data_IF_802176040491
#
_entry.id   IF_802176040491
#
_cell.length_a   1.000
_cell.length_b   1.000
_cell.length_c   1.000
_cell.angle_alpha   90.00
_cell.angle_beta   90.00
_cell.angle_gamma   90.00
#
_symmetry.space_group_name_H-M   'P 1'
#
loop_
_entity.id
_entity.type
_entity.pdbx_description
1 polymer ?
#
# COMPACT_ATOMS: atom_id res chain seq x y z
N UNK A 1 -6.22 -1.94 -14.45
CA UNK A 1 -5.17 -0.78 -14.55
C UNK A 1 -4.16 -1.81 -13.82
N UNK A 2 -3.46 -0.95 -14.55
CA UNK A 2 -1.62 -1.17 -14.45
C UNK A 2 -1.28 -0.35 -13.09
N UNK A 3 -0.33 -0.63 -12.60
CA UNK A 3 0.46 0.28 -11.63
C UNK A 3 0.79 1.33 -11.57
N UNK A 4 0.58 1.98 -12.72
CA UNK A 4 1.17 3.48 -13.43
C UNK A 4 -0.49 4.36 -13.23
N UNK A 5 -1.26 3.42 -13.28
CA UNK A 5 -2.48 3.73 -13.60
C UNK A 5 -3.06 4.57 -11.88
N UNK A 6 -2.82 3.42 -11.22
CA UNK A 6 -2.97 3.24 -9.72
C UNK A 6 -2.27 4.98 -9.11
N UNK A 7 -1.01 5.04 -9.43
CA UNK A 7 0.10 6.21 -9.00
C UNK A 7 -1.04 7.35 -9.70
N UNK A 8 -1.28 7.67 -11.13
CA UNK A 8 -2.39 8.66 -10.99
C UNK A 8 -2.75 9.11 -10.89
N UNK A 9 -4.23 8.16 -10.28
CA UNK A 9 -5.27 8.04 -9.16
C UNK A 9 -4.52 9.19 -7.58
N UNK A 10 -3.70 8.38 -7.49
CA UNK A 10 -3.47 8.98 -6.00
C UNK A 10 -2.90 10.26 -6.47
N UNK A 11 -1.96 10.76 -7.60
CA UNK A 11 -1.31 12.36 -7.86
C UNK A 11 -2.50 12.73 -7.92
N UNK A 12 -4.00 12.42 -8.66
CA UNK A 12 -5.33 13.30 -8.71
C UNK A 12 -5.77 13.94 -7.47
N UNK A 13 -5.74 12.90 -6.56
CA UNK A 13 -6.35 13.23 -5.12
C UNK A 13 -5.32 14.39 -4.79
N UNK A 14 -4.01 14.25 -4.40
CA UNK A 14 -3.86 14.78 -3.27
C UNK A 14 -3.95 16.62 -4.13
N UNK A 15 -3.89 16.77 -5.20
CA UNK A 15 -4.40 18.09 -5.87
C UNK A 15 -5.37 18.80 -5.04
N UNK A 16 -6.03 17.99 -4.35
CA UNK A 16 -7.56 18.60 -4.03
C UNK A 16 -7.32 18.43 -2.17
N UNK A 17 -6.43 18.36 -1.62
CA UNK A 17 -6.13 17.93 -0.03
C UNK A 17 -4.83 18.53 -0.09
N UNK A 18 -5.14 19.39 1.33
CA UNK A 18 -3.70 19.99 1.74
C UNK A 18 -3.07 19.17 2.41
N UNK A 19 -3.75 18.29 3.01
CA UNK A 19 -2.64 17.50 4.35
C UNK A 19 -2.29 15.95 3.76
N UNK A 20 -2.18 16.02 2.24
CA UNK A 20 -1.78 14.80 1.66
C UNK A 20 -0.94 15.31 0.25
N UNK A 21 0.21 14.31 0.89
CA UNK A 21 1.46 14.43 -0.28
C UNK A 21 2.17 13.02 -0.52
N UNK A 22 2.18 12.80 -1.84
CA UNK A 22 2.66 11.15 -2.43
C UNK A 22 3.59 11.59 -3.21
N UNK A 23 5.10 11.06 -2.87
CA UNK A 23 6.48 11.07 -3.93
C UNK A 23 6.48 9.70 -4.33
N UNK A 24 6.56 9.96 -6.05
CA UNK A 24 6.89 8.32 -6.58
C UNK A 24 7.89 8.01 -6.57
N UNK A 25 8.56 6.84 -6.04
CA UNK A 25 9.83 6.77 -6.16
C UNK A 25 10.30 6.03 -7.32
N UNK A 26 11.30 6.14 -7.89
CA UNK A 26 11.79 5.63 -9.22
C UNK A 26 13.17 5.40 -8.88
N UNK A 27 13.27 4.30 -8.03
CA UNK A 27 14.90 4.03 -7.85
C UNK A 27 15.33 2.33 -8.74
N UNK A 28 16.37 2.44 -9.38
CA UNK A 28 16.82 1.20 -10.04
C UNK A 28 17.86 0.90 -9.19
N UNK A 29 18.33 1.14 -7.67
CA UNK A 29 19.13 1.01 -7.09
C UNK A 29 18.96 0.32 -6.21
N UNK A 30 18.04 0.05 -5.52
CA UNK A 30 17.36 0.14 -4.21
C UNK A 30 16.43 -1.19 -4.55
N UNK A 31 16.69 -2.61 -4.22
CA UNK A 31 15.89 -3.49 -4.49
C UNK A 31 14.78 -3.25 -3.07
N UNK A 32 13.60 -3.39 -3.94
CA UNK A 32 12.29 -3.71 -2.87
C UNK A 32 11.86 -2.69 -2.45
N UNK A 33 12.30 -1.69 -2.71
CA UNK A 33 11.80 -0.41 -2.26
C UNK A 33 10.37 -0.25 -2.77
N UNK A 34 9.73 0.16 -1.31
CA UNK A 34 7.88 0.57 -2.05
C UNK A 34 7.90 1.44 -3.19
N UNK A 35 6.64 1.07 -4.08
CA UNK A 35 6.25 2.81 -5.23
C UNK A 35 5.90 3.90 -4.80
N UNK A 36 6.11 3.99 -3.35
CA UNK A 36 5.42 5.48 -3.14
C UNK A 36 5.56 5.60 -1.88
N UNK A 37 5.97 7.04 -1.14
CA UNK A 37 5.91 6.97 0.19
C UNK A 37 5.04 8.66 -0.16
N UNK A 38 4.15 8.61 1.30
CA UNK A 38 3.38 9.58 1.32
C UNK A 38 3.38 10.05 2.94
N UNK A 39 2.13 11.19 2.85
CA UNK A 39 1.98 11.56 4.43
C UNK A 39 0.51 11.86 4.03
N UNK A 40 -0.08 11.58 4.62
CA UNK A 40 -1.59 11.73 4.96
C UNK A 40 -1.90 12.08 6.34
N UNK A 41 -2.65 13.33 6.76
CA UNK A 41 -2.37 14.34 7.77
C UNK A 41 -1.84 13.81 8.77
N UNK A 42 -0.33 14.41 8.21
CA UNK A 42 0.73 13.64 9.57
C UNK A 42 1.52 12.03 9.63
N UNK A 43 0.88 11.73 9.46
CA UNK A 43 1.21 10.18 9.20
C UNK A 43 1.67 9.47 8.06
N UNK A 44 3.49 9.55 8.27
CA UNK A 44 3.82 8.73 7.48
C UNK A 44 3.68 7.09 6.77
N UNK A 45 3.54 7.21 5.40
CA UNK A 45 2.67 5.92 5.28
C UNK A 45 4.00 5.27 3.52
N UNK A 46 4.15 4.08 3.12
CA UNK A 46 4.88 3.58 2.32
C UNK A 46 3.47 2.99 1.73
N UNK A 47 3.38 2.99 -0.01
CA UNK A 47 2.55 2.00 -0.38
C UNK A 47 3.43 1.44 -1.96
N UNK A 48 2.92 0.17 -2.07
CA UNK A 48 3.25 -0.76 -2.67
C UNK A 48 2.42 -1.04 -3.99
N UNK A 49 2.30 -0.25 -4.81
CA UNK A 49 1.14 -0.68 -5.72
C UNK A 49 1.45 -1.84 -6.48
N UNK A 50 0.05 -2.82 -6.76
CA UNK A 50 -0.06 -3.68 -7.30
C UNK A 50 -1.65 -4.09 -8.11
N UNK A 51 -1.64 -4.56 -9.17
CA UNK A 51 -2.60 -5.13 -10.12
C UNK A 51 -2.57 -6.58 -10.44
N UNK A 52 -3.64 -7.46 -10.19
CA UNK A 52 -3.71 -8.52 -10.29
C UNK A 52 -3.91 -9.58 -8.88
N UNK A 53 -3.72 -10.86 -9.52
CA UNK A 53 -4.60 -11.72 -8.70
C UNK A 53 -3.48 -13.06 -8.41
N UNK A 54 -2.48 -12.53 -8.37
CA UNK A 54 -1.05 -13.39 -8.63
C UNK A 54 -0.57 -14.18 -6.82
N UNK A 55 -0.36 -14.98 -6.85
CA UNK A 55 0.34 -15.45 -5.52
C UNK A 55 1.48 -14.03 -4.98
N UNK A 56 1.10 -14.20 -3.25
CA UNK A 56 1.34 -13.15 -2.72
C UNK A 56 1.35 -11.99 -3.40
N UNK A 57 0.47 -11.49 -4.18
CA UNK A 57 0.08 -10.16 -5.10
C UNK A 57 1.17 -10.13 -5.92
N UNK A 58 1.84 -10.93 -6.04
CA UNK A 58 2.99 -10.35 -7.22
C UNK A 58 4.47 -9.97 -6.38
N UNK A 59 4.38 -9.75 -4.81
CA UNK A 59 5.63 -9.02 -4.39
C UNK A 59 6.50 -10.13 -4.59
N UNK A 60 7.56 -9.59 -5.07
CA UNK A 60 9.16 -10.37 -4.87
C UNK A 60 10.16 -10.28 -3.62
N UNK A 61 10.97 -11.54 -3.00
CA UNK A 61 11.23 -11.46 -2.18
C UNK A 61 12.07 -9.98 -1.34
N UNK A 62 12.04 -9.46 -2.03
CA UNK A 62 13.07 -8.36 -1.99
C UNK A 62 12.05 -7.08 -1.34
N UNK A 63 10.77 -6.91 -2.24
CA UNK A 63 9.55 -6.66 -1.79
C UNK A 63 8.95 -6.83 0.30
N UNK A 64 8.80 -8.42 0.03
CA UNK A 64 8.47 -9.21 1.40
C UNK A 64 9.33 -8.42 2.21
N UNK A 65 10.87 -8.70 2.11
CA UNK A 65 11.74 -8.12 2.95
C UNK A 65 11.91 -6.75 3.88
N UNK A 66 11.89 -6.24 2.55
CA UNK A 66 11.56 -4.62 2.95
C UNK A 66 10.21 -4.44 3.52
N UNK A 67 9.42 -4.75 3.69
CA UNK A 67 8.05 -5.00 4.58
C UNK A 67 8.21 -4.99 5.80
N UNK A 68 8.98 -6.64 5.93
CA UNK A 68 9.07 -7.12 7.33
C UNK A 68 10.47 -5.98 7.97
N UNK A 69 11.01 -5.93 7.10
CA UNK A 69 11.84 -4.86 7.95
C UNK A 69 11.45 -3.29 8.40
N UNK A 70 10.58 -3.00 7.44
CA UNK A 70 9.94 -1.45 8.02
C UNK A 70 8.76 -1.78 8.82
N UNK A 71 8.15 -2.68 8.74
CA UNK A 71 6.76 -3.01 10.08
C UNK A 71 7.54 -3.38 11.52
N UNK A 72 8.60 -4.29 11.44
CA UNK A 72 9.48 -4.81 12.45
C UNK A 72 10.07 -3.59 13.10
N UNK A 73 10.07 -2.02 12.57
CA UNK A 73 10.76 -0.95 13.27
C UNK A 73 9.27 -0.36 13.52
N UNK A 74 8.66 -0.52 13.40
CA UNK A 74 7.11 -0.23 13.42
C UNK A 74 6.31 1.06 12.75
N UNK A 75 7.46 0.96 11.72
CA UNK A 75 6.66 1.80 10.32
C UNK A 75 5.47 1.32 10.06
N UNK A 76 5.29 2.29 8.74
CA UNK A 76 3.63 2.40 8.00
C UNK A 76 3.98 1.34 6.67
N UNK A 77 3.83 0.48 6.30
CA UNK A 77 3.70 -0.27 5.01
C UNK A 77 2.55 -0.67 4.44
N UNK A 78 2.08 -0.61 3.37
CA UNK A 78 1.22 -1.20 2.57
C UNK A 78 0.92 -1.44 1.51
N UNK A 79 0.22 -2.25 0.68
CA UNK A 79 -0.11 -2.96 -0.21
C UNK A 79 -1.42 -2.54 -0.93
N UNK A 80 -1.71 -1.81 -1.89
CA UNK A 80 -2.76 -1.42 -2.76
C UNK A 80 -3.11 -1.89 -4.11
N UNK A 81 -4.10 -2.94 -3.50
CA UNK A 81 -4.30 -3.80 -4.98
C UNK A 81 -5.55 -3.49 -5.64
N UNK A 82 -5.26 -3.62 -6.72
CA UNK A 82 -6.28 -3.46 -8.03
C UNK A 82 -6.49 -4.71 -8.52
N UNK A 83 -7.81 -5.37 -7.75
CA UNK A 83 -8.35 -6.68 -8.98
C UNK A 83 -8.81 -6.38 -9.69
N UNK A 84 -8.60 -6.92 -11.01
CA UNK A 84 -9.25 -6.41 -12.47
C UNK A 84 -10.85 -7.34 -12.96
N UNK A 85 -10.91 -8.42 -11.72
CA UNK A 85 -11.79 -9.25 -11.68
C UNK A 85 -13.22 -8.39 -11.85
N UNK A 86 -13.40 -8.22 -10.14
CA UNK A 86 -13.78 -7.39 -9.13
C UNK A 86 -14.06 -5.57 -9.31
N UNK A 87 -12.96 -5.31 -10.22
CA UNK A 87 -12.89 -3.97 -10.15
C UNK A 87 -12.62 -3.00 -9.39
N UNK A 88 -12.13 -3.86 -8.15
CA UNK A 88 -11.81 -3.49 -6.51
C UNK A 88 -10.04 -3.26 -6.15
N UNK A 89 -10.68 -2.46 -5.43
CA UNK A 89 -9.34 -1.57 -4.60
C UNK A 89 -9.14 -2.59 -3.41
N UNK A 90 -8.02 -2.80 -2.60
CA UNK A 90 -7.98 -3.46 -1.59
C UNK A 90 -6.63 -3.15 -0.56
N UNK A 91 -6.78 -2.90 0.82
CA UNK A 91 -5.46 -2.36 1.27
C UNK A 91 -4.83 -3.75 2.30
N UNK A 92 -4.00 -3.80 2.17
CA UNK A 92 -3.30 -5.39 2.62
C UNK A 92 -1.76 -4.63 3.33
N UNK A 93 -2.22 -5.35 4.35
CA UNK A 93 -0.21 -5.36 5.15
C UNK A 93 -0.02 -6.40 5.62
N UNK A 94 1.50 -6.98 5.35
CA UNK A 94 2.19 -8.02 5.58
C UNK A 94 1.88 -8.47 7.24
N UNK A 95 1.64 -9.55 7.47
CA UNK A 95 1.55 -9.82 8.77
C UNK A 95 3.61 -10.48 9.23
N UNK A 96 4.38 -9.56 9.57
CA UNK A 96 5.82 -9.91 9.87
C UNK A 96 5.96 -10.32 11.36
N UNK A 97 5.10 -10.74 12.14
CA UNK A 97 5.46 -11.76 13.05
C UNK A 97 5.08 -13.43 12.73
N UNK A 98 4.46 -13.77 11.37
CA UNK A 98 4.16 -14.99 11.09
C UNK A 98 5.62 -15.07 10.47
N UNK A 99 6.80 -14.10 9.77
CA UNK A 99 7.62 -14.16 9.02
C UNK A 99 8.70 -14.56 10.24
N UNK A 100 8.75 -13.75 11.18
CA UNK A 100 9.53 -13.96 12.52
C UNK A 100 9.76 -15.38 13.19
N UNK A 101 8.53 -16.00 13.07
CA UNK A 101 7.66 -17.48 13.33
C UNK A 101 8.34 -18.55 12.70
N UNK A 102 8.76 -18.05 11.09
CA UNK A 102 8.78 -19.15 10.53
C UNK A 102 7.90 -19.80 9.86
N UNK A 103 6.91 -19.43 10.20
CA UNK A 103 5.58 -19.34 9.46
C UNK A 103 5.19 -19.10 8.01
N UNK A 104 4.44 -19.08 7.43
CA UNK A 104 4.22 -19.03 5.89
C UNK A 104 3.47 -17.51 5.99
N UNK A 105 3.99 -17.02 4.69
CA UNK A 105 3.70 -15.64 4.35
C UNK A 105 2.38 -15.42 4.53
N UNK A 106 1.67 -14.36 5.17
CA UNK A 106 0.38 -14.00 5.55
C UNK A 106 0.20 -12.78 5.52
N UNK A 107 -1.08 -11.91 4.90
CA UNK A 107 -1.02 -10.53 4.74
C UNK A 107 -2.68 -10.48 5.47
N UNK A 108 -2.86 -9.14 5.51
CA UNK A 108 -3.94 -9.26 6.22
C UNK A 108 -4.81 -7.79 5.52
N UNK A 109 -5.94 -8.27 5.27
CA UNK A 109 -6.58 -7.16 4.84
C UNK A 109 -7.75 -5.90 5.50
N UNK A 110 -7.34 -4.81 5.67
CA UNK A 110 -7.46 -3.80 6.29
C UNK A 110 -8.87 -2.81 5.58
N UNK A 111 -8.80 -2.90 4.23
CA UNK A 111 -10.17 -2.37 3.94
C UNK A 111 -10.10 -2.70 2.27
N UNK A 112 -11.49 -2.72 1.91
CA UNK A 112 -11.97 -2.61 0.31
C UNK A 112 -12.98 -1.66 0.12
N UNK A 113 -12.57 -1.68 -1.66
CA UNK A 113 -14.19 -0.85 -2.12
C UNK A 113 -13.90 -1.21 -3.50
N UNK A 114 -15.09 -0.72 -3.81
CA UNK A 114 -15.15 -0.93 -5.90
C UNK A 114 -14.37 0.51 -6.15
N UNK A 115 -13.73 0.39 -7.30
CA UNK A 115 -12.68 0.64 -7.91
C UNK A 115 -13.64 2.61 -8.38
N UNK A 116 -13.52 3.51 -7.48
CA UNK A 116 -13.37 4.98 -8.57
C UNK A 116 -12.35 5.40 -7.03
N UNK A 117 -12.23 7.02 -7.99
CA UNK A 117 -11.22 7.81 -7.13
C UNK A 117 -11.80 8.45 -5.76
N UNK A 118 -12.86 8.73 -5.78
CA UNK A 118 -13.35 8.70 -4.29
C UNK A 118 -13.34 7.49 -3.65
N UNK A 119 -13.76 6.55 -3.98
CA UNK A 119 -13.52 5.31 -2.98
C UNK A 119 -12.10 5.15 -2.56
N UNK A 120 -11.35 5.57 -3.51
CA UNK A 120 -9.56 5.24 -2.94
C UNK A 120 -9.77 6.34 -1.89
N UNK A 121 -9.76 7.43 -2.05
CA UNK A 121 -9.73 8.47 -0.96
C UNK A 121 -9.99 8.07 0.18
N UNK A 122 -11.01 7.89 0.59
CA UNK A 122 -12.68 6.95 1.40
C UNK A 122 -11.62 5.92 1.84
N UNK A 123 -11.22 4.72 1.34
CA UNK A 123 -10.48 4.01 1.72
C UNK A 123 -8.77 3.87 2.15
N UNK A 124 -8.33 4.92 2.05
CA UNK A 124 -7.22 5.43 2.46
C UNK A 124 -7.31 6.07 3.81
N UNK A 125 -8.79 7.25 3.75
CA UNK A 125 -9.21 7.67 5.13
C UNK A 125 -9.21 6.75 6.20
N UNK A 126 -9.44 5.74 5.81
CA UNK A 126 -10.41 4.95 6.79
C UNK A 126 -9.77 3.77 7.22
N UNK A 127 -8.40 3.32 6.39
CA UNK A 127 -7.33 2.38 6.92
C UNK A 127 -6.32 3.39 7.58
N UNK A 128 -5.65 4.65 6.83
CA UNK A 128 -4.28 5.19 7.05
C UNK A 128 -5.14 6.49 8.51
N UNK A 129 -5.88 7.18 8.72
CA UNK A 129 -6.16 7.91 9.41
C UNK A 129 -6.86 7.45 10.77
N UNK A 130 -7.90 6.57 10.23
CA UNK A 130 -8.66 6.12 11.71
C UNK A 130 -7.98 5.33 12.71
N UNK A 131 -7.32 4.11 11.78
CA UNK A 131 -6.94 3.45 12.63
C UNK A 131 -5.42 3.84 13.47
N UNK A 132 -4.82 5.11 12.88
CA UNK A 132 -3.70 5.45 13.63
C UNK A 132 -3.84 6.78 14.75
N UNK A 133 -5.46 7.29 14.99
CA UNK A 133 -5.77 7.72 16.05
C UNK A 133 -6.70 6.77 17.39
N UNK A 134 -6.27 5.38 16.97
CA UNK A 134 -6.62 4.21 17.90
C UNK A 134 -5.23 3.66 18.37
#
# INVERSE_FOLDING_TARGET
MRESQLWRHLASIQKTKRDWHFFRIESSTINGIPDVNGCINGVEIWLELKSGESKNYGLSKYQINWHIERLSCGGNVFILLFTPKLKSLKILRLVHQAFILRQEIKFELLGSCKFSEKNLEQLLTDVIIWQNLT
#
